data_IF_053972275591
#
_entry.id   IF_053972275591
#
_cell.length_a   1.000
_cell.length_b   1.000
_cell.length_c   1.000
_cell.angle_alpha   90.00
_cell.angle_beta   90.00
_cell.angle_gamma   90.00
#
_symmetry.space_group_name_H-M   'P 1'
#
loop_
_entity.id
_entity.type
_entity.pdbx_description
1 polymer ?
#
# COMPACT_ATOMS: atom_id res chain seq x y z
N UNK A 1 2.60 -6.26 7.82
CA UNK A 1 2.99 -6.61 6.60
C UNK A 1 4.98 -5.30 6.42
N UNK A 2 4.82 -4.28 6.77
CA UNK A 2 6.42 -3.52 6.53
C UNK A 2 7.00 -4.50 7.84
N UNK A 3 7.06 -4.57 9.48
CA UNK A 3 7.29 -5.27 10.21
C UNK A 3 7.90 -6.35 9.90
N UNK A 4 7.60 -7.41 9.15
CA UNK A 4 7.94 -8.39 8.92
C UNK A 4 8.76 -8.44 7.71
N UNK A 5 9.01 -8.03 6.69
CA UNK A 5 9.83 -7.96 5.87
C UNK A 5 10.96 -6.53 6.29
N UNK A 6 11.07 -5.60 7.07
CA UNK A 6 12.29 -5.41 8.02
C UNK A 6 12.68 -5.96 8.38
N UNK A 7 12.20 -7.33 9.36
CA UNK A 7 12.87 -8.50 10.42
C UNK A 7 13.52 -9.33 9.47
N UNK A 8 12.57 -9.79 8.30
CA UNK A 8 12.95 -11.35 8.01
C UNK A 8 13.63 -10.91 6.59
N UNK A 9 14.07 -9.94 6.11
CA UNK A 9 14.71 -9.68 4.31
C UNK A 9 15.73 -8.87 4.55
N UNK A 10 16.69 -9.01 3.52
CA UNK A 10 17.99 -8.04 3.66
C UNK A 10 17.37 -7.10 2.46
N UNK A 11 16.11 -6.60 2.41
CA UNK A 11 15.96 -5.38 1.49
C UNK A 11 15.47 -4.15 2.40
N UNK A 12 15.80 -3.21 1.66
CA UNK A 12 15.21 -1.91 2.16
C UNK A 12 13.66 -1.65 2.26
N UNK A 13 13.20 -1.63 3.17
CA UNK A 13 11.48 -1.20 3.84
C UNK A 13 12.12 0.62 3.86
N UNK A 14 10.73 1.11 2.94
CA UNK A 14 10.30 2.07 3.46
C UNK A 14 8.37 2.16 3.02
N UNK A 15 7.89 3.12 4.28
CA UNK A 15 6.80 3.01 4.00
C UNK A 15 6.20 4.44 3.98
N UNK A 16 4.61 4.76 3.60
CA UNK A 16 4.41 6.01 3.20
C UNK A 16 3.04 5.90 4.39
N UNK A 17 2.37 7.72 4.33
CA UNK A 17 0.93 7.63 4.65
C UNK A 17 0.97 8.72 4.15
N UNK A 18 -0.63 8.78 3.36
CA UNK A 18 -1.80 9.91 3.21
C UNK A 18 -2.53 10.58 4.05
N UNK A 19 -2.46 11.19 4.57
CA UNK A 19 -3.65 11.66 5.75
C UNK A 19 -4.75 12.09 5.63
N UNK A 20 -5.81 11.72 5.50
CA UNK A 20 -7.83 11.87 5.61
C UNK A 20 -7.67 13.30 5.10
N UNK A 21 -7.54 14.04 6.04
CA UNK A 21 -7.38 15.83 5.77
C UNK A 21 -6.96 16.29 4.20
N UNK A 22 -5.97 15.59 3.56
CA UNK A 22 -5.66 15.94 2.12
C UNK A 22 -6.71 15.26 1.06
N UNK A 23 -7.33 14.12 1.63
CA UNK A 23 -8.88 13.57 0.61
C UNK A 23 -9.70 13.97 0.63
N UNK A 24 -10.16 15.09 1.25
CA UNK A 24 -11.14 16.90 0.91
C UNK A 24 -11.13 17.30 -0.40
N UNK A 25 -10.06 17.82 -0.57
CA UNK A 25 -9.29 18.50 -1.32
C UNK A 25 -9.59 18.69 -2.90
N UNK A 26 -9.82 17.55 -3.43
CA UNK A 26 -10.24 17.16 -4.99
C UNK A 26 -11.58 17.16 -4.95
N UNK A 27 -12.77 17.68 -4.92
CA UNK A 27 -14.20 17.42 -5.51
C UNK A 27 -13.86 16.70 -6.97
N UNK A 28 -14.02 15.08 -6.84
CA UNK A 28 -14.65 14.30 -7.83
C UNK A 28 -13.92 13.29 -8.68
N UNK A 29 -12.75 12.93 -7.75
CA UNK A 29 -11.71 12.20 -8.45
C UNK A 29 -11.64 10.61 -8.25
N UNK A 30 -11.70 9.69 -9.40
CA UNK A 30 -11.76 8.54 -9.48
C UNK A 30 -10.61 7.97 -9.07
N UNK A 31 -9.64 8.48 -8.15
CA UNK A 31 -8.34 7.55 -7.66
C UNK A 31 -8.01 8.04 -6.34
N UNK A 32 -7.33 7.84 -5.57
CA UNK A 32 -6.91 7.70 -4.36
C UNK A 32 -5.22 9.04 -4.48
N UNK A 33 -5.55 9.74 -3.82
CA UNK A 33 -4.23 10.86 -3.67
C UNK A 33 -2.82 10.45 -3.43
N UNK A 34 -2.67 9.59 -3.40
CA UNK A 34 -1.27 9.18 -3.46
C UNK A 34 -0.77 7.91 -4.85
N UNK A 35 -1.89 7.95 -5.66
CA UNK A 35 -2.32 7.49 -6.96
C UNK A 35 -1.91 8.50 -7.52
N UNK A 36 -2.97 9.70 -7.64
CA UNK A 36 -2.49 11.02 -8.22
C UNK A 36 -1.39 11.95 -8.02
N UNK A 37 -0.83 11.59 -7.11
CA UNK A 37 0.54 12.37 -6.95
C UNK A 37 1.74 11.60 -7.18
N UNK A 38 1.75 10.43 -7.48
CA UNK A 38 2.50 9.20 -7.52
C UNK A 38 2.72 9.46 -9.51
N UNK A 39 1.51 9.59 -9.84
CA UNK A 39 1.28 9.23 -11.62
C UNK A 39 1.39 10.69 -12.18
N UNK A 40 1.50 11.75 -11.24
CA UNK A 40 1.77 13.17 -11.89
C UNK A 40 0.38 13.73 -12.73
N UNK A 41 -0.30 13.63 -12.18
CA UNK A 41 -2.40 14.14 -12.53
C UNK A 41 -2.06 15.49 -12.22
N UNK A 42 -1.02 16.37 -11.23
CA UNK A 42 -1.52 17.36 -10.99
C UNK A 42 -1.12 18.06 -12.70
N UNK A 43 0.09 17.42 -13.13
CA UNK A 43 0.68 18.03 -14.55
C UNK A 43 -0.11 17.56 -15.64
N UNK A 44 -1.29 16.74 -15.60
CA UNK A 44 -2.29 16.38 -16.80
C UNK A 44 -2.91 17.54 -17.14
N UNK A 45 -3.14 17.60 -18.48
CA UNK A 45 -4.32 19.36 -18.89
C UNK A 45 -5.09 18.97 -18.40
N UNK A 46 -5.77 18.07 -18.19
CA UNK A 46 -7.44 17.74 -17.94
C UNK A 46 -7.57 18.50 -16.45
N UNK A 47 -6.46 18.17 -15.87
CA UNK A 47 -6.63 17.86 -14.18
C UNK A 47 -5.63 19.27 -13.13
N UNK A 48 -5.25 20.10 -14.55
CA UNK A 48 -4.50 21.32 -13.91
C UNK A 48 -4.60 21.93 -13.62
N UNK A 49 -6.02 22.81 -13.57
CA UNK A 49 -6.32 23.64 -12.62
C UNK A 49 -7.78 23.38 -11.49
N UNK A 50 -7.28 22.04 -10.96
CA UNK A 50 -8.06 20.93 -10.05
C UNK A 50 -6.91 21.32 -8.67
N UNK A 51 -5.96 21.22 -8.47
CA UNK A 51 -4.38 21.31 -8.06
C UNK A 51 -3.51 22.62 -7.63
N UNK A 52 -3.57 22.43 -6.59
CA UNK A 52 -2.84 24.05 -5.89
C UNK A 52 -1.22 23.80 -6.90
N UNK A 53 -0.21 25.19 -6.48
CA UNK A 53 1.19 24.62 -6.86
C UNK A 53 1.99 24.19 -5.79
N UNK A 54 1.49 24.18 -4.18
CA UNK A 54 1.76 23.45 -3.33
C UNK A 54 1.34 21.84 -3.77
N UNK A 55 0.35 21.27 -4.49
CA UNK A 55 0.15 20.08 -4.92
C UNK A 55 1.26 19.77 -5.84
N UNK A 56 1.43 20.25 -6.79
CA UNK A 56 2.04 20.14 -7.77
C UNK A 56 3.44 20.02 -7.51
N UNK A 57 3.96 21.11 -6.34
CA UNK A 57 5.36 21.12 -5.63
C UNK A 57 5.68 19.29 -5.17
N UNK A 58 4.42 18.90 -4.30
CA UNK A 58 4.49 17.62 -3.70
C UNK A 58 4.60 16.80 -4.30
N UNK A 59 3.32 16.39 -5.50
CA UNK A 59 3.79 15.84 -6.58
C UNK A 59 4.77 15.35 -6.93
N UNK A 60 5.51 16.68 -7.64
CA UNK A 60 6.76 15.96 -8.29
C UNK A 60 7.73 15.76 -7.03
N UNK A 61 7.92 16.01 -6.07
CA UNK A 61 8.28 14.87 -5.03
C UNK A 61 8.13 13.84 -4.63
N UNK A 62 6.90 13.46 -4.22
CA UNK A 62 6.40 11.91 -4.79
C UNK A 62 7.16 11.06 -5.81
N UNK A 63 6.68 11.89 -6.75
CA UNK A 63 7.12 11.32 -7.78
C UNK A 63 8.71 11.00 -7.99
N UNK A 64 9.51 11.88 -7.65
CA UNK A 64 11.10 11.53 -7.75
C UNK A 64 11.38 10.81 -6.74
N UNK A 65 10.80 10.51 -5.50
CA UNK A 65 11.12 9.59 -4.57
C UNK A 65 10.58 7.81 -5.30
N UNK A 66 9.50 7.94 -5.79
CA UNK A 66 9.64 6.99 -6.23
C UNK A 66 10.32 6.25 -7.72
N UNK A 67 10.69 7.34 -8.33
CA UNK A 67 11.62 6.95 -9.78
C UNK A 67 12.89 6.67 -8.99
N UNK A 68 13.02 7.70 -7.46
CA UNK A 68 14.50 6.81 -7.19
C UNK A 68 14.47 5.62 -6.76
N UNK A 69 13.50 5.45 -5.94
CA UNK A 69 13.39 4.10 -4.89
C UNK A 69 13.49 2.99 -6.61
N UNK A 70 12.28 3.43 -6.87
CA UNK A 70 12.86 2.17 -8.52
C UNK A 70 14.26 1.56 -9.20
N UNK A 71 15.03 3.20 -9.18
CA UNK A 71 15.88 2.95 -9.83
C UNK A 71 17.19 2.44 -9.66
N UNK A 72 17.15 2.29 -8.07
CA UNK A 72 18.46 2.26 -6.56
C UNK A 72 17.58 1.14 -5.73
N UNK A 73 16.55 1.42 -5.73
CA UNK A 73 15.86 0.35 -4.29
C UNK A 73 16.10 1.70 -3.16
N UNK A 74 16.41 2.74 -3.48
CA UNK A 74 16.61 4.05 -2.38
C UNK A 74 15.65 5.08 -2.75
N UNK A 75 14.59 5.77 -1.89
CA UNK A 75 13.67 6.82 -2.01
C UNK A 75 15.12 8.19 -2.55
N UNK A 76 16.54 7.75 -1.59
CA UNK A 76 16.55 9.02 -1.03
C UNK A 76 18.05 9.52 -2.77
N UNK A 77 18.19 8.46 -3.19
CA UNK A 77 19.14 8.17 -4.49
C UNK A 77 19.06 7.89 -5.65
N UNK A 78 19.12 8.80 -6.44
CA UNK A 78 18.56 8.73 -8.15
C UNK A 78 19.61 7.10 -8.97
N UNK A 79 20.54 6.77 -7.88
CA UNK A 79 21.48 5.69 -8.63
C UNK A 79 22.14 4.89 -7.37
N UNK A 80 22.10 3.53 -7.36
CA UNK A 80 22.11 2.52 -6.83
C UNK A 80 23.98 2.93 -6.33
N UNK A 81 24.84 3.47 -7.18
CA UNK A 81 26.26 4.02 -6.93
C UNK A 81 26.52 4.80 -6.66
N UNK A 82 25.40 6.23 -6.65
CA UNK A 82 25.44 7.15 -5.72
C UNK A 82 24.75 7.98 -4.73
N UNK A 83 26.07 7.90 -3.83
CA UNK A 83 25.49 8.65 -2.15
C UNK A 83 25.46 9.67 -2.37
N UNK A 84 25.21 10.68 -3.36
CA UNK A 84 24.59 12.04 -3.57
C UNK A 84 22.88 12.55 -3.31
N UNK A 85 22.70 12.50 -1.98
CA UNK A 85 21.96 13.14 -1.72
C UNK A 85 21.30 14.03 -2.86
N UNK A 86 20.01 14.68 -3.28
CA UNK A 86 19.91 15.74 -3.80
C UNK A 86 19.91 17.58 -2.91
N UNK A 87 19.84 17.04 -1.55
CA UNK A 87 19.85 18.24 -0.51
C UNK A 87 18.18 19.16 -0.79
N UNK A 88 17.44 18.74 -2.17
CA UNK A 88 16.36 19.25 -2.14
C UNK A 88 14.95 19.04 -1.83
N UNK A 89 15.22 17.22 -0.86
CA UNK A 89 14.07 16.91 -0.71
C UNK A 89 14.27 16.45 0.93
N UNK A 90 13.66 16.56 2.05
CA UNK A 90 14.27 15.83 2.78
C UNK A 90 14.29 14.21 3.28
N UNK A 91 14.69 13.76 4.19
CA UNK A 91 15.19 12.40 4.20
C UNK A 91 13.89 11.65 4.02
N UNK A 92 14.20 10.60 3.28
CA UNK A 92 12.89 9.57 3.76
C UNK A 92 13.82 8.49 4.43
N UNK A 93 13.91 8.16 5.59
CA UNK A 93 14.62 7.12 6.75
C UNK A 93 13.86 5.61 6.20
N UNK A 94 14.83 4.51 6.67
CA UNK A 94 13.97 3.02 6.57
C UNK A 94 13.52 3.11 7.49
N UNK A 95 12.24 2.05 6.88
CA UNK A 95 11.93 1.30 8.49
C UNK A 95 12.34 0.24 8.81
N UNK A 96 12.54 0.49 9.85
CA UNK A 96 12.79 -1.10 10.67
C UNK A 96 12.32 -1.76 11.89
N UNK A 97 12.15 -2.98 11.84
CA UNK A 97 10.78 -3.55 12.96
C UNK A 97 11.34 -3.25 14.85
N UNK A 98 12.51 -2.06 14.85
CA UNK A 98 12.40 -2.10 16.73
C UNK A 98 11.43 -0.45 16.70
N UNK A 99 11.16 -0.42 17.85
CA UNK A 99 10.23 0.68 19.07
C UNK A 99 10.43 1.98 17.97
N UNK A 100 12.03 2.42 17.93
CA UNK A 100 12.18 3.56 17.44
C UNK A 100 12.55 3.22 15.80
N UNK A 101 12.54 2.86 15.30
CA UNK A 101 12.50 2.62 13.80
C UNK A 101 11.56 2.20 13.06
N UNK A 102 10.28 2.71 13.55
CA UNK A 102 8.66 2.17 12.41
C UNK A 102 8.56 3.77 12.21
N UNK A 103 9.34 4.20 11.11
CA UNK A 103 9.33 5.59 10.40
C UNK A 103 8.84 5.33 9.41
N UNK A 104 7.41 6.38 8.83
CA UNK A 104 7.03 6.28 7.72
C UNK A 104 7.08 8.14 6.75
N UNK A 105 6.52 8.20 5.94
CA UNK A 105 6.65 9.48 5.51
C UNK A 105 5.68 10.12 5.38
N UNK A 106 4.77 11.09 5.64
CA UNK A 106 3.49 11.53 5.61
C UNK A 106 3.15 12.51 4.30
N UNK A 107 2.56 12.32 3.51
CA UNK A 107 2.46 12.87 2.08
C UNK A 107 1.30 13.93 2.39
N UNK A 108 2.19 14.78 3.04
CA UNK A 108 1.77 16.49 2.78
C UNK A 108 2.97 17.61 2.41
N UNK A 109 2.66 18.64 2.59
CA UNK A 109 3.91 19.64 1.46
C UNK A 109 4.68 19.77 2.15
N UNK A 110 5.01 19.21 3.49
CA UNK A 110 6.05 19.41 4.31
C UNK A 110 6.88 18.09 4.62
N UNK A 111 6.37 17.09 3.67
CA UNK A 111 6.87 15.72 4.06
C UNK A 111 7.59 15.23 5.33
N UNK A 112 6.73 15.27 6.50
CA UNK A 112 7.29 15.25 7.51
C UNK A 112 7.57 13.63 7.71
N UNK A 113 8.57 13.09 9.08
CA UNK A 113 8.91 11.85 8.60
C UNK A 113 8.58 11.58 10.10
N UNK A 114 7.27 11.07 10.69
CA UNK A 114 6.49 10.57 12.02
C UNK A 114 6.70 8.90 11.91
N UNK A 115 6.36 8.78 13.16
CA UNK A 115 6.97 6.93 13.53
C UNK A 115 5.21 6.85 14.40
N UNK A 116 5.47 5.44 14.35
CA UNK A 116 4.65 4.71 15.27
C UNK A 116 3.32 4.95 14.22
N UNK A 117 2.93 4.57 12.96
CA UNK A 117 1.53 4.59 11.88
C UNK A 117 0.62 4.03 12.70
N UNK A 118 -0.40 4.35 13.52
CA UNK A 118 -1.86 3.29 14.41
C UNK A 118 -1.29 2.85 15.07
N UNK A 119 -0.08 2.46 15.62
CA UNK A 119 0.22 1.74 16.94
C UNK A 119 -0.34 1.00 17.97
N UNK A 120 -1.58 1.87 18.38
CA UNK A 120 -2.30 1.20 18.94
C UNK A 120 -3.80 0.29 18.57
N UNK A 121 -4.07 0.85 17.01
CA UNK A 121 -5.02 0.28 16.62
C UNK A 121 -4.25 -1.03 15.49
N UNK A 122 -3.26 -1.13 15.12
CA UNK A 122 -2.48 -2.31 14.70
C UNK A 122 -2.24 -3.17 15.99
N UNK A 123 -2.01 -3.07 17.29
CA UNK A 123 -1.92 -4.05 18.29
C UNK A 123 -3.69 -4.48 18.58
N UNK A 124 -4.62 -3.72 18.85
CA UNK A 124 -5.96 -4.04 18.79
C UNK A 124 -5.73 -5.45 17.96
N UNK A 125 -5.72 -4.89 16.84
CA UNK A 125 -6.11 -6.21 15.35
C UNK A 125 -5.10 -7.40 15.21
N UNK A 126 -3.79 -7.13 15.28
CA UNK A 126 -3.05 -7.85 15.25
C UNK A 126 -2.41 -9.00 16.47
N UNK A 127 -3.15 -8.40 17.72
CA UNK A 127 -2.94 -8.99 18.75
C UNK A 127 -3.69 -9.17 19.72
N UNK A 128 -4.29 -7.82 20.08
CA UNK A 128 -5.36 -8.50 21.34
C UNK A 128 -6.71 -9.06 20.53
N UNK A 129 -7.31 -8.91 19.03
CA UNK A 129 -8.45 -9.53 18.73
C UNK A 129 -7.98 -10.96 18.05
N UNK A 130 -6.68 -11.45 17.96
CA UNK A 130 -5.67 -12.53 17.69
C UNK A 130 -5.95 -13.50 19.00
N UNK A 131 -5.35 -13.08 19.87
CA UNK A 131 -5.90 -13.58 21.31
C UNK A 131 -6.66 -14.02 22.21
N UNK A 132 -8.04 -12.74 21.39
CA UNK A 132 -9.31 -13.57 21.89
C UNK A 132 -9.94 -14.72 21.01
N UNK A 133 -9.38 -14.61 19.98
CA UNK A 133 -9.96 -15.69 18.88
C UNK A 133 -9.52 -16.88 19.68
N UNK A 134 -8.00 -16.84 19.57
CA UNK A 134 -7.69 -17.95 20.32
C UNK A 134 -8.41 -18.57 21.47
N UNK A 135 -8.49 -17.70 22.55
CA UNK A 135 -9.02 -18.04 23.91
C UNK A 135 -10.58 -18.83 23.68
N UNK A 136 -11.25 -17.85 22.78
CA UNK A 136 -13.02 -18.29 22.87
C UNK A 136 -13.41 -19.12 21.59
N UNK A 137 -12.27 -19.87 20.77
CA UNK A 137 -12.56 -20.58 19.82
C UNK A 137 -12.15 -21.92 20.19
N UNK A 138 -11.74 -22.29 21.39
CA UNK A 138 -11.29 -23.80 22.16
C UNK A 138 -12.77 -23.86 22.79
N UNK A 139 -13.63 -23.17 22.54
CA UNK A 139 -15.21 -23.63 23.65
C UNK A 139 -15.70 -23.25 22.96
N UNK A 140 -15.76 -23.61 21.16
CA UNK A 140 -16.74 -24.18 20.52
C UNK A 140 -16.53 -25.27 20.06
N UNK A 141 -16.28 -26.79 20.49
CA UNK A 141 -16.20 -28.25 20.45
C UNK A 141 -17.71 -28.65 20.83
N UNK A 142 -18.40 -28.12 19.65
CA UNK A 142 -19.74 -28.82 19.36
C UNK A 142 -19.62 -28.59 17.83
N UNK A 143 -19.70 -30.30 17.61
CA UNK A 143 -19.76 -30.55 16.48
C UNK A 143 -20.77 -29.73 15.18
N UNK A 144 -20.27 -29.82 13.80
CA UNK A 144 -20.95 -29.55 13.07
C UNK A 144 -21.76 -30.89 12.60
N UNK A 145 -23.29 -31.11 12.66
CA UNK A 145 -23.71 -32.44 12.32
C UNK A 145 -23.88 -32.56 11.47
N UNK A 146 -23.70 -33.81 11.25
CA UNK A 146 -23.78 -34.65 9.76
C UNK A 146 -25.10 -34.52 9.39
N UNK A 147 -25.40 -34.42 7.73
CA UNK A 147 -26.35 -34.24 7.21
C UNK A 147 -26.18 -35.34 5.89
N UNK A 148 -26.60 -36.95 6.12
CA UNK A 148 -26.58 -37.55 4.60
C UNK A 148 -27.97 -38.02 3.88
N UNK A 149 -26.94 -37.77 2.57
CA UNK A 149 -28.10 -38.32 1.85
C UNK A 149 -28.69 -37.30 1.08
N UNK A 150 -28.23 -36.87 -0.39
CA UNK A 150 -28.44 -37.78 -1.65
C UNK A 150 -27.55 -37.02 -2.59
N UNK A 151 -26.50 -38.18 -2.94
CA UNK A 151 -26.12 -37.69 -4.22
C UNK A 151 -26.85 -38.90 -5.12
N UNK A 152 -27.09 -38.29 -6.65
CA UNK A 152 -27.45 -39.10 -7.71
C UNK A 152 -26.23 -38.45 -8.49
N UNK A 153 -25.60 -39.21 -8.81
CA UNK A 153 -24.57 -38.32 -9.86
C UNK A 153 -24.78 -38.84 -11.38
N UNK A 154 -24.72 -37.86 -12.45
CA UNK A 154 -23.84 -38.55 -13.42
C UNK A 154 -23.66 -37.20 -14.53
N UNK A 155 -22.21 -37.27 -14.34
CA UNK A 155 -21.00 -36.59 -15.79
C UNK A 155 -20.89 -37.28 -16.30
N UNK A 156 -21.19 -36.52 -17.99
CA UNK A 156 -19.97 -37.12 -19.12
C UNK A 156 -19.74 -35.38 -20.10
N UNK A 157 -18.77 -34.98 -19.55
CA UNK A 157 -18.11 -33.86 -20.73
C UNK A 157 -18.92 -33.35 -21.80
N UNK A 158 -17.83 -32.41 -22.42
CA UNK A 158 -18.17 -31.60 -23.56
C UNK A 158 -17.00 -31.49 -24.97
N UNK A 159 -17.45 -32.06 -25.83
CA UNK A 159 -16.52 -32.19 -26.97
C UNK A 159 -17.38 -31.36 -27.78
N UNK A 160 -17.01 -30.88 -28.96
CA UNK A 160 -17.30 -30.71 -30.30
C UNK A 160 -17.54 -29.17 -30.51
N UNK A 161 -15.44 -28.67 -31.07
CA UNK A 161 -15.70 -27.27 -32.09
C UNK A 161 -16.54 -27.44 -33.49
N UNK A 162 -17.26 -26.41 -33.62
CA UNK A 162 -17.31 -26.34 -34.83
C UNK A 162 -17.07 -25.01 -35.27
N UNK A 163 -16.33 -24.09 -35.91
CA UNK A 163 -16.41 -22.73 -36.42
C UNK A 163 -17.41 -23.07 -38.18
N UNK A 164 -18.18 -22.13 -38.19
CA UNK A 164 -18.90 -21.92 -39.76
C UNK A 164 -18.77 -20.75 -40.05
N UNK A 165 -18.30 -20.40 -41.48
CA UNK A 165 -18.53 -19.11 -41.94
C UNK A 165 -19.09 -19.44 -42.94
N UNK A 166 -20.13 -18.09 -43.16
CA UNK A 166 -20.64 -17.99 -44.31
C UNK A 166 -20.37 -16.99 -45.14
N UNK A 167 -20.34 -17.22 -46.34
CA UNK A 167 -19.89 -16.26 -47.50
C UNK A 167 -20.91 -15.40 -48.10
#
# INVERSE_FOLDING_TARGET
MANYWAAASQGNVFMYHVPESSSQSSSGQEFLLDVQYAFGLPFYPKYEEQFTDEEKGLSLQIMQYISNFINSGNPNYQHSFSRRMLGVMPAWPMYLSSDDGDNYKEFTVSLPTLKGLKKADCSFWSDYIRRLKASTGSASGGEPGETPSEVTSLESQPLGDEVSYSR
#
